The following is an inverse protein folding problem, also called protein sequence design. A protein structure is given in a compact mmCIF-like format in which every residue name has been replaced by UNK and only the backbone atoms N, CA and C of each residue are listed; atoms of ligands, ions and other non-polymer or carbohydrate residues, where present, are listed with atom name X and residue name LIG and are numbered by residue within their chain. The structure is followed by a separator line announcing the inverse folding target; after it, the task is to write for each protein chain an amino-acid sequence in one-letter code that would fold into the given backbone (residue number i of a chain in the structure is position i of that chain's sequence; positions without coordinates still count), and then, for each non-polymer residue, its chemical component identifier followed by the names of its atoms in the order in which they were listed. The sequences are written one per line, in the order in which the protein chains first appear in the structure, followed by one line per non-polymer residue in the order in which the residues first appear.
data_IF_497064806000
#
_entry.id   IF_497064806000
#
_cell.length_a   1.000
_cell.length_b   1.000
_cell.length_c   1.000
_cell.angle_alpha   90.00
_cell.angle_beta   90.00
_cell.angle_gamma   90.00
#
_symmetry.space_group_name_H-M   'P 1'
#
loop_
_entity.id
_entity.type
_entity.pdbx_description
1 polymer ?
#
# COMPACT_ATOMS: atom_id res chain seq x y z
N UNK A 1 6.58 9.98 24.60
CA UNK A 1 7.27 10.25 23.41
C UNK A 1 7.14 10.00 21.72
N UNK A 2 6.15 8.86 21.65
CA UNK A 2 5.47 8.71 20.35
C UNK A 2 4.46 9.84 20.47
N UNK A 3 3.57 10.19 21.28
CA UNK A 3 2.97 11.07 20.50
C UNK A 3 3.06 12.72 20.31
N UNK A 4 4.28 12.93 21.11
CA UNK A 4 5.14 14.16 21.02
C UNK A 4 5.68 14.46 19.39
N UNK A 5 6.29 12.93 19.38
CA UNK A 5 7.23 13.27 17.57
C UNK A 5 6.01 12.87 16.83
N UNK A 6 4.93 11.82 16.78
CA UNK A 6 3.73 12.26 15.88
C UNK A 6 3.18 14.05 15.49
N UNK A 7 2.67 14.47 16.51
CA UNK A 7 2.25 15.91 16.45
C UNK A 7 3.59 16.70 16.28
N UNK A 8 5.36 16.65 16.67
CA UNK A 8 5.91 17.23 15.42
C UNK A 8 5.78 17.38 14.23
N UNK A 9 5.84 15.96 13.49
CA UNK A 9 5.67 15.55 12.33
C UNK A 9 4.58 16.17 11.54
N UNK A 10 3.36 15.78 12.44
CA UNK A 10 2.29 16.24 11.62
C UNK A 10 2.69 17.96 11.61
N UNK A 11 2.88 18.65 12.60
CA UNK A 11 2.69 20.28 12.72
C UNK A 11 4.13 20.74 11.38
N UNK A 12 4.90 20.02 11.33
CA UNK A 12 5.94 20.39 10.14
C UNK A 12 5.25 19.71 8.39
N UNK A 13 4.30 18.85 8.59
CA UNK A 13 3.65 18.01 7.46
C UNK A 13 2.60 19.61 7.29
N UNK A 14 2.21 19.79 7.85
CA UNK A 14 1.09 20.72 7.85
C UNK A 14 1.58 22.33 7.63
N UNK A 15 2.50 22.71 8.09
CA UNK A 15 3.67 23.60 7.93
C UNK A 15 4.20 23.48 6.11
N UNK A 16 4.49 22.61 5.85
CA UNK A 16 4.94 22.58 4.46
C UNK A 16 4.07 22.57 3.59
N UNK A 17 2.55 22.15 3.68
CA UNK A 17 1.56 22.54 3.17
C UNK A 17 0.88 23.33 2.96
N UNK A 18 1.37 24.72 4.00
CA UNK A 18 1.11 25.82 4.22
C UNK A 18 1.42 26.40 3.25
N UNK A 19 3.08 26.42 3.22
CA UNK A 19 3.68 26.60 1.73
C UNK A 19 3.62 26.64 0.75
N UNK A 20 2.79 25.80 0.26
CA UNK A 20 2.53 25.14 -1.29
C UNK A 20 1.30 26.19 -1.79
N UNK A 21 0.59 26.76 -0.65
CA UNK A 21 -0.79 27.26 -1.17
C UNK A 21 -1.79 26.29 -2.11
N UNK A 22 -1.58 25.58 -2.41
CA UNK A 22 -3.27 24.56 -3.30
C UNK A 22 -3.83 24.35 -2.20
N UNK A 23 -5.59 24.74 -2.63
CA UNK A 23 -6.43 24.77 -1.87
C UNK A 23 -6.87 23.28 -1.85
N UNK A 24 -6.47 22.44 -3.02
CA UNK A 24 -6.82 20.67 -3.38
C UNK A 24 -6.24 19.93 -1.92
N UNK A 25 -4.75 20.70 -2.28
CA UNK A 25 -3.73 19.49 -1.42
C UNK A 25 -4.07 19.53 0.23
N UNK A 26 -4.51 20.87 0.53
CA UNK A 26 -5.42 21.11 1.74
C UNK A 26 -6.60 20.07 2.33
N UNK A 27 -7.19 20.26 1.16
CA UNK A 27 -8.58 19.55 1.74
C UNK A 27 -8.27 18.15 1.54
N UNK A 28 -7.30 17.95 0.87
CA UNK A 28 -7.16 16.22 0.72
C UNK A 28 -5.95 15.53 2.03
N UNK A 29 -5.37 16.55 2.87
CA UNK A 29 -4.60 16.76 4.07
C UNK A 29 -5.52 16.14 5.09
N UNK A 30 -6.75 17.20 5.40
CA UNK A 30 -7.80 17.32 6.25
C UNK A 30 -8.53 16.52 5.86
N UNK A 31 -8.73 15.79 5.20
CA UNK A 31 -9.53 14.23 5.09
C UNK A 31 -8.84 13.07 5.16
N UNK A 32 -7.31 13.60 5.12
CA UNK A 32 -6.32 12.38 5.49
C UNK A 32 -6.28 12.19 7.03
N UNK A 33 -6.11 13.38 7.53
CA UNK A 33 -6.17 13.47 8.73
C UNK A 33 -7.68 13.25 9.72
N UNK A 34 -8.65 13.35 9.15
CA UNK A 34 -9.48 13.02 9.66
C UNK A 34 -10.00 11.88 10.09
N UNK A 35 -9.79 11.03 8.55
CA UNK A 35 -9.63 9.42 8.11
C UNK A 35 -8.76 8.72 8.81
N UNK A 36 -7.35 9.22 9.37
CA UNK A 36 -6.64 8.60 10.66
C UNK A 36 -6.93 8.93 11.64
N UNK A 37 -7.91 9.96 12.46
CA UNK A 37 -8.58 10.12 13.88
C UNK A 37 -9.97 8.91 14.00
N UNK A 38 -10.68 9.01 12.78
CA UNK A 38 -11.88 8.01 12.86
C UNK A 38 -11.00 6.57 12.89
N UNK A 39 -9.79 6.10 12.38
CA UNK A 39 -9.32 4.99 12.35
C UNK A 39 -8.71 4.53 13.93
N UNK A 40 -8.02 5.42 14.09
CA UNK A 40 -7.96 5.27 15.54
C UNK A 40 -8.89 5.13 17.15
N UNK A 41 -10.02 5.81 16.94
CA UNK A 41 -11.23 6.10 17.50
C UNK A 41 -11.39 4.85 17.49
N UNK A 42 -12.24 4.56 16.32
CA UNK A 42 -13.14 3.58 15.83
C UNK A 42 -12.58 2.49 15.14
N UNK A 43 -12.78 3.15 13.89
CA UNK A 43 -12.37 1.99 12.85
C UNK A 43 -11.60 1.21 12.91
N UNK A 44 -10.73 0.75 13.66
CA UNK A 44 -9.48 -0.22 13.95
C UNK A 44 -10.27 -1.70 14.78
N UNK A 45 -11.80 -1.10 15.22
CA UNK A 45 -12.28 -2.28 15.40
C UNK A 45 -13.13 -3.50 14.75
N UNK A 46 -13.25 -2.35 14.05
CA UNK A 46 -14.59 -3.60 13.19
C UNK A 46 -13.71 -4.15 11.85
N UNK A 47 -13.39 -5.32 11.98
CA UNK A 47 -13.33 -6.25 10.80
C UNK A 47 -13.45 -5.81 9.32
N UNK A 48 -12.83 -6.10 8.39
CA UNK A 48 -12.29 -5.26 7.06
C UNK A 48 -12.67 -3.77 7.00
N UNK A 49 -13.46 -3.08 7.85
CA UNK A 49 -13.20 -2.13 7.82
C UNK A 49 -11.89 -1.22 8.03
N UNK A 50 -11.40 -1.73 9.27
CA UNK A 50 -9.92 -1.43 9.04
C UNK A 50 -8.90 -1.25 8.31
N UNK A 51 -8.92 -2.28 7.58
CA UNK A 51 -8.16 -2.76 6.25
C UNK A 51 -8.73 -1.80 5.14
N UNK A 52 -9.67 -1.38 4.92
CA UNK A 52 -10.20 -0.42 3.79
C UNK A 52 -9.65 0.99 4.27
N UNK A 53 -10.22 1.11 5.50
CA UNK A 53 -9.63 2.32 6.42
C UNK A 53 -8.02 3.23 5.82
N UNK A 54 -7.01 1.40 6.13
CA UNK A 54 -5.99 1.64 5.49
C UNK A 54 -5.77 1.87 4.13
N UNK A 55 -6.44 1.36 3.15
CA UNK A 55 -6.39 1.41 1.83
C UNK A 55 -6.87 2.81 1.07
N UNK A 56 -7.59 3.28 1.61
CA UNK A 56 -8.28 4.87 1.29
C UNK A 56 -7.64 6.02 1.91
N UNK A 57 -6.56 5.57 3.36
CA UNK A 57 -5.34 6.31 3.67
C UNK A 57 -3.76 6.47 3.02
N UNK A 58 -3.81 5.34 1.89
CA UNK A 58 -3.02 5.14 0.86
C UNK A 58 -3.78 5.84 -0.30
N UNK A 59 -4.95 5.58 -1.18
CA UNK A 59 -5.11 6.56 -2.25
C UNK A 59 -5.03 7.49 -1.94
N UNK A 60 -5.29 8.50 -0.72
CA UNK A 60 -5.42 10.16 0.16
C UNK A 60 -3.86 10.23 -0.25
N UNK A 61 -2.79 9.68 0.07
CA UNK A 61 -1.17 10.47 -0.59
C UNK A 61 -0.94 9.99 -1.81
N UNK A 62 -2.29 9.23 -2.50
CA UNK A 62 -1.20 9.29 -3.76
C UNK A 62 -2.22 10.59 -4.61
N UNK A 63 -3.53 10.81 -4.55
CA UNK A 63 -3.75 11.93 -4.49
C UNK A 63 -3.27 13.44 -3.69
N UNK A 64 -3.10 13.40 -2.78
CA UNK A 64 -2.18 14.78 -2.38
C UNK A 64 -0.96 14.35 -3.21
N UNK A 65 -0.50 13.33 -3.87
CA UNK A 65 1.06 13.63 -4.74
C UNK A 65 0.71 14.22 -5.30
N UNK A 66 -0.06 14.14 -6.79
CA UNK A 66 -0.41 14.43 -7.51
C UNK A 66 -1.09 15.86 -7.51
N UNK A 67 -1.67 15.98 -6.65
CA UNK A 67 -2.21 17.34 -6.42
C UNK A 67 -1.23 18.14 -6.06
N UNK A 68 0.41 18.07 -5.55
CA UNK A 68 1.15 18.71 -5.48
C UNK A 68 1.84 19.12 -6.71
N UNK A 69 1.96 18.30 -7.86
CA UNK A 69 3.10 17.94 -8.95
C UNK A 69 1.96 18.41 -10.03
N UNK A 70 0.68 18.85 -9.95
CA UNK A 70 -0.26 19.21 -10.89
C UNK A 70 -0.29 18.18 -12.17
N UNK A 71 -0.36 17.05 -11.51
CA UNK A 71 -0.55 15.63 -12.53
C UNK A 71 -2.03 15.04 -12.07
N UNK A 72 -2.24 14.81 -13.12
CA UNK A 72 -3.81 13.61 -13.04
C UNK A 72 -3.62 12.43 -12.32
N UNK A 73 -4.53 11.46 -11.29
CA UNK A 73 -4.39 10.43 -11.05
C UNK A 73 -4.77 9.37 -12.09
N UNK A 74 -3.95 8.69 -12.94
CA UNK A 74 -4.47 7.75 -13.12
C UNK A 74 -5.59 6.53 -12.91
N UNK A 75 -6.37 6.15 -13.22
CA UNK A 75 -7.60 5.89 -12.47
C UNK A 75 -7.18 4.09 -11.93
N UNK A 76 -5.98 3.40 -12.91
CA UNK A 76 -5.69 2.28 -12.72
C UNK A 76 -4.08 2.29 -11.61
N UNK A 77 -3.82 3.45 -11.58
CA UNK A 77 -3.08 3.66 -10.41
C UNK A 77 -3.45 3.74 -9.43
N UNK A 78 -4.70 4.20 -9.10
CA UNK A 78 -5.56 4.28 -7.95
C UNK A 78 -5.59 3.05 -7.54
N UNK A 79 -6.06 2.06 -8.14
CA UNK A 79 -6.81 1.19 -8.42
C UNK A 79 -5.53 0.37 -7.68
N UNK A 80 -4.78 0.29 -8.21
CA UNK A 80 -3.52 -0.82 -7.97
C UNK A 80 -2.79 -0.19 -6.53
N UNK A 81 -2.79 0.87 -6.25
CA UNK A 81 -2.28 1.31 -4.84
C UNK A 81 -3.32 0.88 -3.98
N UNK A 82 -4.56 0.96 -4.33
CA UNK A 82 -5.39 0.56 -2.92
C UNK A 82 -5.87 -0.91 -3.19
N UNK A 83 -5.61 -1.61 -4.09
CA UNK A 83 -5.77 -3.39 -4.04
C UNK A 83 -4.08 -3.90 -3.74
N UNK A 84 -3.06 -2.83 -3.56
CA UNK A 84 -1.74 -3.38 -3.29
C UNK A 84 -1.88 -2.97 -1.57
N UNK A 85 -2.51 -2.21 -1.05
CA UNK A 85 -2.61 -1.26 0.30
C UNK A 85 -3.43 -2.65 0.81
N UNK A 86 -4.49 -3.23 0.43
CA UNK A 86 -5.40 -4.01 0.72
C UNK A 86 -4.63 -5.72 0.82
N UNK A 87 -3.90 -5.72 -0.07
CA UNK A 87 -3.09 -6.99 0.02
C UNK A 87 -2.24 -7.31 1.50
N UNK A 88 -1.37 -6.20 1.36
CA UNK A 88 -0.38 -6.05 2.73
C UNK A 88 -1.33 -5.74 3.80
N UNK A 89 -1.90 -5.39 3.67
CA UNK A 89 -3.18 -5.03 5.42
C UNK A 89 -3.43 -6.60 5.53
N UNK A 90 -4.28 -7.27 4.78
CA UNK A 90 -4.52 -8.41 5.01
C UNK A 90 -3.67 -9.38 5.34
N UNK A 91 -2.38 -9.22 4.59
CA UNK A 91 -1.24 -10.21 4.69
C UNK A 91 -0.46 -9.59 6.24
N UNK A 92 -0.70 -8.60 6.89
CA UNK A 92 -0.61 -8.27 8.27
C UNK A 92 -1.77 -9.03 9.73
N UNK A 93 -3.09 -8.58 8.90
CA UNK A 93 -4.14 -9.66 9.48
C UNK A 93 -4.08 -10.95 9.47
N UNK A 94 -3.53 -11.60 8.60
CA UNK A 94 -2.76 -13.18 8.58
C UNK A 94 -1.89 -13.70 9.55
N UNK A 95 -0.83 -12.37 9.54
CA UNK A 95 0.42 -12.93 10.40
C UNK A 95 -0.41 -12.91 11.72
N UNK A 96 -0.98 -11.61 12.23
CA UNK A 96 -1.12 -11.26 13.26
C UNK A 96 -2.59 -12.59 13.90
N UNK A 97 -2.82 -13.36 12.87
CA UNK A 97 -3.88 -14.59 12.96
C UNK A 97 -2.70 -15.92 13.38
N UNK A 98 -1.47 -15.99 12.90
CA UNK A 98 -0.69 -16.89 13.04
C UNK A 98 0.09 -16.79 14.23
N UNK A 99 0.37 -15.78 14.54
CA UNK A 99 0.98 -15.54 15.83
C UNK A 99 -0.02 -15.80 17.16
N UNK A 100 -1.26 -16.17 17.01
CA UNK A 100 -1.94 -16.38 18.07
C UNK A 100 -2.36 -14.99 18.77
N UNK A 101 -2.86 -13.42 18.04
CA UNK A 101 -3.05 -12.65 18.60
C UNK A 101 -4.36 -12.58 19.26
N UNK A 102 -4.65 -13.15 19.92
CA UNK A 102 -6.20 -13.01 20.99
C UNK A 102 -7.26 -12.08 20.54
N UNK A 103 -8.36 -11.55 20.71
CA UNK A 103 -9.28 -10.74 20.27
C UNK A 103 -9.13 -9.85 21.77
N UNK A 104 -8.27 -10.24 22.96
CA UNK A 104 -7.65 -9.21 23.95
C UNK A 104 -6.83 -8.05 23.71
N UNK A 105 -5.69 -8.78 22.75
CA UNK A 105 -4.58 -7.77 21.92
C UNK A 105 -5.12 -7.06 21.04
N UNK A 106 -6.10 -7.31 19.97
CA UNK A 106 -6.84 -6.75 18.48
C UNK A 106 -8.15 -7.26 18.24
N UNK A 107 -9.14 -6.22 18.87
CA UNK A 107 -10.84 -6.18 18.33
C UNK A 107 -10.96 -6.75 17.01
N UNK A 108 -9.61 -6.38 16.35
CA UNK A 108 -10.57 -6.75 14.39
C UNK A 108 -10.51 -7.66 14.15
N UNK A 109 -9.90 -9.08 14.67
CA UNK A 109 -9.30 -10.40 14.83
C UNK A 109 -10.64 -11.30 15.03
N UNK A 110 -11.53 -10.54 15.97
CA UNK A 110 -12.62 -11.53 16.16
C UNK A 110 -13.64 -12.08 15.10
N UNK A 111 -13.47 -11.00 13.66
CA UNK A 111 -14.53 -11.45 12.25
C UNK A 111 -13.41 -11.92 11.27
N UNK A 112 -12.15 -12.44 11.45
CA UNK A 112 -11.67 -12.82 10.61
C UNK A 112 -10.88 -14.70 10.79
N UNK A 113 -11.36 -15.13 9.60
CA UNK A 113 -11.43 -16.80 9.82
C UNK A 113 -9.75 -16.76 8.77
N UNK A 114 -8.69 -17.48 9.36
CA UNK A 114 -7.82 -17.74 8.11
C UNK A 114 -7.87 -18.06 6.51
N UNK A 115 -8.59 -18.93 6.32
CA UNK A 115 -9.66 -19.57 4.88
C UNK A 115 -9.69 -18.13 4.63
N UNK A 116 -10.64 -16.80 5.12
CA UNK A 116 -11.11 -15.65 4.43
C UNK A 116 -9.71 -15.03 3.96
N UNK A 117 -9.07 -14.49 4.85
CA UNK A 117 -7.88 -13.76 4.52
C UNK A 117 -6.75 -14.54 3.46
N UNK A 118 -6.72 -15.56 3.37
CA UNK A 118 -5.76 -15.88 2.69
C UNK A 118 -6.52 -15.94 0.95
N UNK A 119 -7.74 -16.23 0.60
CA UNK A 119 -9.06 -15.88 -0.25
C UNK A 119 -8.77 -14.50 -0.64
N UNK A 120 -8.32 -13.51 0.49
CA UNK A 120 -8.72 -12.48 0.22
C UNK A 120 -7.40 -11.49 -0.38
N UNK A 121 -6.60 -12.35 0.26
CA UNK A 121 -5.24 -11.85 -0.21
C UNK A 121 -4.88 -12.42 -1.56
N UNK A 122 -5.54 -13.65 -2.63
CA UNK A 122 -5.36 -13.99 -3.46
C UNK A 122 -6.08 -13.01 -4.50
N UNK A 123 -7.32 -12.79 -4.16
CA UNK A 123 -8.18 -11.84 -4.83
C UNK A 123 -7.28 -10.36 -5.08
N UNK A 124 -7.19 -9.67 -3.91
CA UNK A 124 -6.28 -8.49 -4.01
C UNK A 124 -4.88 -8.53 -4.29
N UNK A 125 -4.01 -9.49 -4.69
CA UNK A 125 -2.94 -10.02 -5.70
C UNK A 125 -3.43 -10.03 -6.50
N UNK A 126 -4.42 -10.24 -7.29
CA UNK A 126 -4.98 -10.46 -8.55
C UNK A 126 -5.21 -9.05 -9.51
N UNK A 127 -5.59 -8.87 -8.89
CA UNK A 127 -6.30 -7.58 -9.05
C UNK A 127 -5.39 -5.97 -9.00
N UNK A 128 -4.51 -6.49 -7.83
CA UNK A 128 -3.20 -5.43 -7.95
C UNK A 128 -2.44 -5.91 -9.21
N UNK A 129 -1.85 -7.19 -9.68
CA UNK A 129 -1.39 -7.31 -11.16
C UNK A 129 -1.88 -6.76 -12.11
N UNK A 130 -3.65 -7.05 -12.41
CA UNK A 130 -4.13 -6.70 -13.67
C UNK A 130 -4.44 -5.22 -13.60
N UNK A 131 -4.38 -4.70 -12.71
CA UNK A 131 -4.41 -3.18 -12.55
C UNK A 131 -3.27 -2.39 -12.90
N UNK A 132 -2.06 -3.12 -12.34
CA UNK A 132 -0.40 -2.52 -12.53
C UNK A 132 -0.37 -2.99 -14.21
N UNK A 133 -0.54 -4.01 -14.74
CA UNK A 133 -0.59 -4.25 -15.98
C UNK A 133 -1.05 -3.47 -16.84
N UNK A 134 -2.17 -2.69 -16.64
CA UNK A 134 -3.15 -2.06 -17.40
C UNK A 134 -3.32 -0.10 -17.39
N UNK A 135 -2.22 -0.03 -16.33
CA UNK A 135 -1.51 1.28 -15.75
C UNK A 135 -0.48 1.27 -16.98
N UNK A 136 0.18 -0.07 -16.73
CA UNK A 136 1.14 -0.04 -17.91
C UNK A 136 1.10 0.53 -19.24
N UNK A 137 0.03 -0.12 -19.64
CA UNK A 137 -0.76 -0.31 -21.05
C UNK A 137 -1.26 1.32 -21.19
N UNK A 138 -1.97 2.05 -20.04
CA UNK A 138 -2.24 3.19 -20.89
C UNK A 138 -1.53 4.57 -20.31
N UNK A 139 -0.32 4.49 -20.02
CA UNK A 139 0.76 5.52 -18.99
C UNK A 139 1.61 5.52 -19.81
N UNK A 140 1.26 6.96 -20.61
CA UNK A 140 2.25 8.06 -21.49
C UNK A 140 3.17 8.35 -21.23
N UNK A 141 3.96 8.46 -19.95
CA UNK A 141 4.99 8.43 -19.16
C UNK A 141 5.97 7.21 -19.75
N UNK A 142 5.39 6.23 -20.04
CA UNK A 142 6.53 5.12 -20.71
C UNK A 142 6.75 5.08 -22.59
N UNK A 143 7.82 4.76 -22.70
CA UNK A 143 8.39 4.44 -24.00
C UNK A 143 8.20 3.43 -24.52
N UNK A 144 6.79 3.66 -25.55
CA UNK A 144 6.26 2.59 -26.58
C UNK A 144 7.31 1.50 -26.82
N UNK A 145 6.90 0.09 -26.55
CA UNK A 145 7.84 -0.94 -26.16
C UNK A 145 8.48 -1.19 -25.51
N UNK A 146 8.36 -0.91 -24.42
CA UNK A 146 9.40 -0.97 -23.00
C UNK A 146 8.41 -1.04 -21.85
N UNK A 147 7.00 -0.59 -22.16
CA UNK A 147 5.78 -0.45 -20.77
C UNK A 147 5.61 -2.09 -20.47
N UNK A 148 6.35 -2.74 -20.87
CA UNK A 148 6.24 -4.20 -19.88
C UNK A 148 7.24 -4.44 -19.46
N UNK A 149 8.39 -3.87 -19.19
CA UNK A 149 9.36 -3.93 -18.56
C UNK A 149 9.60 -4.57 -17.26
N UNK A 150 8.55 -4.20 -16.39
CA UNK A 150 8.63 -3.63 -15.10
C UNK A 150 7.57 -5.23 -14.77
N UNK A 151 6.93 -5.54 -15.45
CA UNK A 151 5.67 -6.36 -15.26
C UNK A 151 6.03 -7.30 -14.67
N UNK A 152 7.32 -8.33 -15.28
CA UNK A 152 7.60 -9.51 -14.66
C UNK A 152 8.39 -9.48 -13.42
N UNK A 153 8.52 -7.88 -13.26
CA UNK A 153 9.11 -7.99 -11.78
C UNK A 153 8.21 -8.03 -10.54
N UNK A 154 7.41 -6.81 -10.94
CA UNK A 154 5.97 -6.93 -10.03
C UNK A 154 5.25 -8.25 -9.66
N UNK A 155 4.94 -8.99 -11.03
CA UNK A 155 4.49 -10.22 -10.70
C UNK A 155 5.43 -11.46 -9.46
N UNK A 156 6.34 -11.49 -10.30
CA UNK A 156 7.69 -12.13 -9.32
C UNK A 156 7.48 -11.79 -7.86
N UNK A 157 7.38 -10.38 -7.47
CA UNK A 157 7.35 -10.18 -6.25
C UNK A 157 6.09 -10.26 -5.54
N UNK A 158 5.37 -10.13 -6.04
CA UNK A 158 3.68 -9.97 -5.42
C UNK A 158 3.55 -11.67 -4.98
N UNK A 159 3.74 -13.13 -6.50
CA UNK A 159 4.25 -14.47 -5.81
C UNK A 159 4.96 -14.53 -5.03
N UNK A 160 6.28 -14.03 -5.05
CA UNK A 160 7.04 -14.18 -3.97
C UNK A 160 7.04 -14.07 -2.20
N UNK A 161 6.39 -12.66 -2.48
CA UNK A 161 5.65 -11.85 -1.01
C UNK A 161 4.57 -13.64 -0.55
N UNK A 162 3.66 -13.43 -1.14
CA UNK A 162 1.96 -14.69 -1.13
C UNK A 162 3.06 -16.17 -0.84
N UNK A 163 4.09 -16.43 -1.67
CA UNK A 163 5.01 -17.85 -0.62
C UNK A 163 5.53 -17.69 0.39
N UNK A 164 5.94 -16.23 0.61
CA UNK A 164 6.76 -16.11 2.13
C UNK A 164 5.77 -16.01 2.95
N UNK A 165 4.64 -15.59 2.73
CA UNK A 165 3.18 -15.73 3.70
C UNK A 165 3.13 -17.11 4.19
N UNK A 166 2.69 -17.67 3.22
CA UNK A 166 2.75 -19.22 3.01
C UNK A 166 3.48 -20.27 3.66
N UNK A 167 4.92 -20.09 3.27
CA UNK A 167 6.16 -20.87 3.68
C UNK A 167 6.54 -20.56 5.17
N UNK A 168 6.10 -19.00 5.58
CA UNK A 168 7.04 -18.54 6.79
C UNK A 168 5.50 -18.29 7.95
N UNK A 169 5.62 -19.04 8.81
CA UNK A 169 4.67 -19.45 10.11
C UNK A 169 4.87 -18.12 11.04
N UNK A 170 6.00 -17.47 11.02
CA UNK A 170 6.45 -16.03 11.85
C UNK A 170 5.77 -15.03 11.68
N UNK A 171 4.61 -14.00 12.87
CA UNK A 171 4.31 -12.98 13.01
C UNK A 171 5.25 -11.75 12.62
N UNK A 172 6.08 -11.87 11.50
CA UNK A 172 7.45 -10.48 11.19
C UNK A 172 6.11 -10.27 10.65
N UNK A 173 6.13 -8.26 10.72
CA UNK A 173 5.92 -7.44 9.70
C UNK A 173 5.63 -7.65 8.46
N UNK A 174 4.76 -7.22 7.77
CA UNK A 174 4.78 -7.60 6.29
C UNK A 174 6.17 -6.57 5.68
N UNK A 175 6.57 -6.13 6.36
CA UNK A 175 7.63 -5.36 5.71
C UNK A 175 9.03 -5.72 6.16
N UNK A 176 9.16 -6.55 7.18
CA UNK A 176 10.25 -7.47 7.67
C UNK A 176 10.37 -8.77 6.74
N UNK A 177 9.12 -8.92 6.33
CA UNK A 177 9.33 -9.92 5.64
C UNK A 177 10.27 -9.60 4.13
N UNK A 178 9.54 -8.68 3.43
CA UNK A 178 10.10 -8.35 2.01
C UNK A 178 10.97 -7.98 2.36
N UNK A 179 12.13 -7.05 3.18
CA UNK A 179 13.34 -6.91 3.45
C UNK A 179 14.32 -8.03 3.92
N UNK A 180 13.83 -9.08 4.83
CA UNK A 180 14.63 -10.31 4.76
C UNK A 180 14.99 -11.23 3.79
N UNK A 181 14.09 -11.64 2.92
CA UNK A 181 14.17 -12.04 1.77
C UNK A 181 14.85 -11.60 0.63
N UNK A 182 16.22 -11.60 -0.01
CA UNK A 182 17.08 -11.63 -1.07
C UNK A 182 16.69 -11.58 -1.82
N UNK A 183 15.32 -12.20 -2.69
CA UNK A 183 14.50 -12.34 -3.84
C UNK A 183 14.09 -11.54 -3.90
N UNK A 184 13.33 -10.94 -2.73
CA UNK A 184 12.41 -9.89 -3.04
C UNK A 184 13.22 -8.30 -2.87
N UNK A 185 14.53 -8.16 -2.49
CA UNK A 185 15.76 -7.07 -2.87
C UNK A 185 16.04 -7.06 -4.15
N UNK A 186 16.54 -8.17 -4.69
CA UNK A 186 16.70 -8.29 -5.95
C UNK A 186 15.59 -7.56 -7.29
N UNK A 187 14.52 -8.83 -6.36
CA UNK A 187 13.14 -7.87 -7.48
C UNK A 187 13.00 -6.56 -7.40
N UNK A 188 12.67 -5.65 -6.08
CA UNK A 188 12.87 -4.43 -6.10
C UNK A 188 14.26 -3.88 -7.01
N UNK A 189 15.12 -3.90 -7.11
CA UNK A 189 16.37 -3.32 -7.68
C UNK A 189 15.66 -3.51 -9.17
N UNK A 190 15.57 -4.78 -9.48
CA UNK A 190 15.09 -5.11 -10.49
C UNK A 190 14.35 -4.28 -11.42
N UNK A 191 13.37 -4.47 -10.82
CA UNK A 191 12.04 -3.13 -10.62
C UNK A 191 12.56 -1.86 -11.02
N UNK A 192 13.13 -1.15 -10.08
CA UNK A 192 13.84 -0.29 -10.17
C UNK A 192 14.47 0.45 -11.38
N UNK A 193 15.10 -0.64 -12.05
CA UNK A 193 16.01 -1.07 -13.43
C UNK A 193 15.10 -0.78 -14.54
N UNK A 194 13.95 -1.39 -14.49
CA UNK A 194 13.11 -1.65 -15.04
C UNK A 194 12.54 -0.53 -15.98
N UNK A 195 11.82 -0.17 -14.58
CA UNK A 195 10.91 1.16 -14.60
C UNK A 195 11.70 2.29 -15.30
N UNK A 196 13.03 2.77 -14.94
CA UNK A 196 14.20 3.89 -15.12
C UNK A 196 14.34 3.58 -16.54
N UNK A 197 14.68 2.47 -17.29
CA UNK A 197 14.67 2.37 -18.53
C UNK A 197 13.71 2.42 -19.69
N UNK A 198 12.28 2.03 -18.78
CA UNK A 198 11.23 1.88 -19.37
C UNK A 198 10.54 3.31 -19.29
N UNK A 199 11.15 4.64 -18.69
CA UNK A 199 10.91 6.20 -18.12
C UNK A 199 11.77 6.78 -19.72
N UNK A 200 12.96 6.37 -20.23
CA UNK A 200 13.49 6.64 -21.00
C UNK A 200 14.61 7.99 -20.25
N UNK A 201 15.13 7.03 -19.22
CA UNK A 201 16.37 8.32 -18.35
C UNK A 201 17.43 7.30 -18.74
N UNK A 202 17.18 6.08 -20.04
CA UNK A 202 18.24 5.63 -20.84
C UNK A 202 17.93 5.63 -22.10
#
# INVERSE_FOLDING_TARGET
TAVLFSAALLAAGLGLLALTRIPAAGYIAGVYVGLNVFYSVRGKRIPLVDVFLLASGFVLRVLLGCALVAVEASNWLLLCSSTLALFLALGKRRADLVAGLDDQHRPSLAGYNRAFVEQAIGITAGVALVSYALYCIEAEVLVPGREFASLPFVAFGILEYVRLVHTREAGDSPVELVLSSRAMLIVGVGWLAAVLWSTGFF
#
